data_IF_349467968149
#
_entry.id   IF_349467968149
#
_cell.length_a   1.000
_cell.length_b   1.000
_cell.length_c   1.000
_cell.angle_alpha   90.00
_cell.angle_beta   90.00
_cell.angle_gamma   90.00
#
_symmetry.space_group_name_H-M   'P 1'
#
loop_
_entity.id
_entity.type
_entity.pdbx_description
1 polymer ?
#
# COMPACT_ATOMS: atom_id res chain seq x y z
N UNK A 1 12.18 29.72 -4.54
CA UNK A 1 11.75 29.54 -2.96
C UNK A 1 10.79 28.70 -3.59
N UNK A 2 10.95 27.36 -3.76
CA UNK A 2 9.91 25.98 -3.40
C UNK A 2 10.68 25.10 -2.41
N UNK A 3 9.54 25.30 -0.92
CA UNK A 3 10.47 24.07 -0.23
C UNK A 3 10.02 22.82 -0.70
N UNK A 4 11.36 22.18 -0.46
CA UNK A 4 10.95 20.40 -0.08
C UNK A 4 10.01 20.24 0.76
N UNK A 5 8.83 19.50 0.79
CA UNK A 5 8.20 19.14 1.53
C UNK A 5 8.46 17.69 1.63
N UNK A 6 9.26 17.52 2.70
CA UNK A 6 9.70 16.76 3.22
C UNK A 6 8.94 16.11 3.96
N UNK A 7 8.10 15.21 3.25
CA UNK A 7 6.94 14.41 4.11
C UNK A 7 7.94 13.34 5.16
N UNK A 8 7.66 13.25 6.09
CA UNK A 8 8.71 12.78 7.03
C UNK A 8 8.59 11.71 7.91
N UNK A 9 7.82 10.65 6.80
CA UNK A 9 7.49 9.18 7.83
C UNK A 9 7.55 7.91 7.14
N UNK A 10 8.27 7.53 5.50
CA UNK A 10 9.17 6.78 5.34
C UNK A 10 10.12 7.40 4.49
N UNK A 11 11.30 7.09 4.41
CA UNK A 11 12.09 8.06 3.24
C UNK A 11 11.95 7.46 1.84
N UNK A 12 12.15 8.46 1.41
CA UNK A 12 12.03 8.03 0.16
C UNK A 12 12.42 6.34 -1.02
N UNK A 13 14.10 6.34 -0.14
CA UNK A 13 15.00 5.00 -0.20
C UNK A 13 14.08 3.81 0.29
N UNK A 14 13.27 3.89 0.97
CA UNK A 14 12.60 2.91 2.38
C UNK A 14 11.81 2.05 1.15
N UNK A 15 11.40 3.19 0.53
CA UNK A 15 9.51 2.50 -0.26
C UNK A 15 10.39 1.84 -1.83
N UNK A 16 11.40 2.84 -2.03
CA UNK A 16 11.63 2.16 -3.68
C UNK A 16 13.12 1.25 -3.54
N UNK A 17 13.34 0.45 -2.55
CA UNK A 17 14.77 -0.41 -2.68
C UNK A 17 13.99 -1.15 -3.01
N UNK A 18 12.89 -2.17 -3.21
CA UNK A 18 12.29 -3.42 -3.76
C UNK A 18 11.43 -3.33 -5.10
N UNK A 19 11.22 -2.31 -5.85
CA UNK A 19 11.07 -1.57 -7.02
C UNK A 19 11.74 -1.53 -8.08
N UNK A 20 10.76 -2.32 -9.08
CA UNK A 20 11.60 -2.76 -10.47
C UNK A 20 12.43 -1.62 -11.17
N UNK A 21 13.41 -1.08 -11.91
CA UNK A 21 13.89 -0.03 -12.41
C UNK A 21 12.70 0.48 -13.53
N UNK A 22 12.04 -0.07 -13.77
CA UNK A 22 10.63 0.73 -14.43
C UNK A 22 9.44 1.38 -13.86
N UNK A 23 9.46 0.76 -11.76
CA UNK A 23 8.82 1.81 -11.48
C UNK A 23 9.71 2.99 -10.81
N UNK A 24 11.11 2.97 -10.87
CA UNK A 24 11.82 3.98 -10.56
C UNK A 24 12.27 5.03 -11.51
N UNK A 25 11.89 4.91 -12.92
CA UNK A 25 12.32 5.37 -13.77
C UNK A 25 10.54 6.03 -14.27
N UNK A 26 9.42 5.47 -14.02
CA UNK A 26 8.10 6.17 -13.42
C UNK A 26 8.23 7.37 -12.83
N UNK A 27 8.76 6.77 -11.38
CA UNK A 27 8.19 7.99 -10.36
C UNK A 27 9.04 8.95 -10.38
N UNK A 28 10.23 9.17 -11.27
CA UNK A 28 11.28 10.66 -11.55
C UNK A 28 10.55 11.04 -12.63
N UNK A 29 9.75 10.72 -13.08
CA UNK A 29 9.26 11.35 -14.47
C UNK A 29 7.73 12.13 -13.76
N UNK A 30 7.12 11.61 -13.19
CA UNK A 30 6.14 11.92 -12.09
C UNK A 30 6.16 13.52 -11.53
N UNK A 31 4.85 14.53 -11.28
CA UNK A 31 5.16 15.38 -10.34
C UNK A 31 4.82 15.49 -8.55
N UNK A 32 4.85 16.08 -8.06
CA UNK A 32 4.49 15.89 -6.72
C UNK A 32 3.29 15.43 -6.38
N UNK A 33 2.51 16.20 -7.08
CA UNK A 33 0.72 15.33 -7.07
C UNK A 33 0.73 13.68 -7.64
N UNK A 34 1.34 13.47 -8.45
CA UNK A 34 1.31 12.46 -8.86
C UNK A 34 1.67 11.22 -8.47
N UNK A 35 3.43 11.75 -8.06
CA UNK A 35 3.84 10.77 -6.67
C UNK A 35 3.22 10.64 -5.33
N UNK A 36 2.58 11.54 -4.77
CA UNK A 36 1.46 11.56 -3.86
C UNK A 36 0.76 10.20 -4.19
N UNK A 37 -0.14 10.22 -5.57
CA UNK A 37 -1.32 9.25 -5.77
C UNK A 37 -0.68 7.91 -5.89
N UNK A 38 0.95 8.02 -6.76
CA UNK A 38 1.25 6.54 -6.74
C UNK A 38 1.51 6.00 -5.73
N UNK A 39 2.16 6.50 -4.61
CA UNK A 39 2.66 6.09 -3.58
C UNK A 39 0.95 5.87 -2.69
N UNK A 40 0.39 5.89 -2.60
CA UNK A 40 -0.83 6.18 -2.04
C UNK A 40 -1.62 4.50 -2.80
N UNK A 41 -1.57 4.10 -3.99
CA UNK A 41 -2.15 3.46 -4.67
C UNK A 41 -0.69 2.04 -4.51
N UNK A 42 0.34 2.11 -4.32
CA UNK A 42 1.41 1.42 -3.99
C UNK A 42 0.89 1.00 -2.90
N UNK A 43 0.74 1.36 -1.49
CA UNK A 43 0.72 1.45 -0.15
C UNK A 43 -0.70 0.89 -0.10
N UNK A 44 -1.82 0.99 -0.78
CA UNK A 44 -2.81 0.17 -0.65
C UNK A 44 -2.52 -1.06 -1.17
N UNK A 45 -2.14 -1.59 -2.17
CA UNK A 45 -1.54 -2.79 -2.56
C UNK A 45 -0.80 -3.71 -1.83
N UNK A 46 0.51 -2.85 -0.81
CA UNK A 46 0.70 -3.55 -0.23
C UNK A 46 0.12 -4.04 1.29
N UNK A 47 -0.92 -2.96 1.62
CA UNK A 47 -1.40 -3.59 2.65
C UNK A 47 -2.50 -4.29 2.69
N UNK A 48 -3.08 -5.21 1.02
CA UNK A 48 -4.15 -5.67 0.75
C UNK A 48 -4.13 -7.14 1.52
N UNK A 49 -4.84 -7.86 2.11
CA UNK A 49 -4.84 -8.44 3.39
C UNK A 49 -3.35 -8.92 3.93
N UNK A 50 -3.25 -8.05 4.63
CA UNK A 50 -1.90 -8.06 5.29
C UNK A 50 -2.50 -7.98 6.83
N UNK A 51 -3.82 -7.77 7.14
CA UNK A 51 -4.67 -8.46 8.35
C UNK A 51 -5.67 -8.42 8.41
N UNK A 52 -6.06 -9.04 9.31
CA UNK A 52 -7.50 -9.86 9.28
C UNK A 52 -8.52 -9.11 9.50
N UNK A 53 -10.27 -9.39 8.76
CA UNK A 53 -10.96 -8.87 8.77
C UNK A 53 -11.73 -8.50 10.18
N UNK A 54 -12.15 -7.62 10.75
CA UNK A 54 -12.67 -7.32 12.46
C UNK A 54 -14.12 -8.60 12.28
N UNK A 55 -14.93 -7.95 10.91
CA UNK A 55 -16.30 -8.15 10.99
C UNK A 55 -16.76 -9.84 10.40
N UNK A 56 -15.64 -10.55 9.61
CA UNK A 56 -15.48 -11.62 9.64
C UNK A 56 -14.85 -12.50 10.78
N UNK A 57 -14.45 -12.07 11.37
CA UNK A 57 -13.63 -12.83 12.77
C UNK A 57 -14.93 -12.80 13.54
N UNK A 58 -15.99 -12.06 13.95
CA UNK A 58 -16.85 -11.55 14.89
C UNK A 58 -17.95 -12.20 14.51
N UNK A 59 -18.20 -12.08 13.26
CA UNK A 59 -19.64 -12.42 12.92
C UNK A 59 -20.05 -13.52 12.07
N UNK A 60 -18.77 -13.97 11.69
CA UNK A 60 -18.65 -14.81 10.90
C UNK A 60 -18.95 -14.81 9.35
N UNK A 61 -19.19 -13.53 8.94
CA UNK A 61 -19.64 -12.27 8.05
C UNK A 61 -18.91 -10.77 7.60
N UNK A 62 -18.86 -10.64 6.16
CA UNK A 62 -18.69 -9.53 5.75
C UNK A 62 -19.26 -8.93 4.90
N UNK A 63 -19.58 -7.61 4.60
CA UNK A 63 -20.10 -6.84 4.08
C UNK A 63 -19.60 -6.97 2.48
N UNK A 64 -18.67 -6.63 2.39
CA UNK A 64 -17.67 -6.81 1.62
C UNK A 64 -17.26 -7.89 0.42
N UNK A 65 -17.48 -9.03 0.99
CA UNK A 65 -17.14 -10.71 0.28
C UNK A 65 -16.00 -10.69 0.22
N UNK A 66 -15.78 -11.07 -1.04
CA UNK A 66 -14.50 -11.40 -1.42
C UNK A 66 -13.57 -10.15 -1.68
N UNK A 67 -14.65 -8.78 -2.15
CA UNK A 67 -13.59 -7.54 -2.31
C UNK A 67 -13.07 -6.69 -1.57
N UNK A 68 -13.26 -7.75 -0.20
CA UNK A 68 -12.76 -7.51 1.06
C UNK A 68 -11.42 -7.20 0.95
N UNK A 69 -10.95 -6.07 1.68
CA UNK A 69 -9.22 -6.13 1.32
C UNK A 69 -8.56 -6.59 2.43
N UNK A 70 -9.45 -6.87 3.73
CA UNK A 70 -8.70 -7.38 4.68
C UNK A 70 -8.81 -9.04 4.75
N UNK A 71 -8.34 -9.81 5.46
CA UNK A 71 -8.05 -11.43 5.24
C UNK A 71 -9.28 -11.70 6.30
N UNK A 72 -10.00 -12.41 5.85
CA UNK A 72 -11.27 -13.47 6.15
C UNK A 72 -10.63 -15.12 7.01
N UNK A 73 -9.63 -15.09 6.69
CA UNK A 73 -8.71 -15.93 7.27
C UNK A 73 -7.40 -16.03 7.63
N UNK A 74 -6.91 -16.93 8.02
CA UNK A 74 -5.48 -17.03 7.98
C UNK A 74 -4.76 -17.79 6.55
N UNK A 75 -5.69 -18.42 5.93
CA UNK A 75 -5.80 -18.52 3.81
C UNK A 75 -5.67 -17.32 3.05
N UNK A 76 -6.08 -16.68 3.63
CA UNK A 76 -6.41 -15.18 2.85
C UNK A 76 -5.01 -14.30 3.45
N UNK A 77 -4.56 -14.59 4.29
CA UNK A 77 -3.73 -13.63 5.19
C UNK A 77 -2.37 -13.59 4.66
N UNK A 78 -1.83 -11.73 4.22
CA UNK A 78 -0.58 -12.16 3.49
C UNK A 78 0.75 -11.80 3.94
N UNK A 79 1.42 -11.99 3.88
CA UNK A 79 2.98 -11.27 4.72
C UNK A 79 3.26 -9.46 4.11
N UNK A 80 3.27 -8.97 4.97
CA UNK A 80 3.46 -7.69 4.03
C UNK A 80 4.63 -7.68 3.12
N UNK A 81 4.74 -7.14 2.10
CA UNK A 81 6.09 -6.92 1.23
C UNK A 81 7.14 -6.77 2.34
N UNK A 82 8.34 -7.41 2.12
CA UNK A 82 9.93 -6.92 2.85
C UNK A 82 10.22 -5.40 2.80
#
# INVERSE_FOLDING_TARGET
MYGAYHYPYFSYEMVMRQSSEESIQKWRALSDTERTHFLNERRRDIAYKTSLCRYWKVLGYCNYGEECRFAHGITELRAPPP
#
